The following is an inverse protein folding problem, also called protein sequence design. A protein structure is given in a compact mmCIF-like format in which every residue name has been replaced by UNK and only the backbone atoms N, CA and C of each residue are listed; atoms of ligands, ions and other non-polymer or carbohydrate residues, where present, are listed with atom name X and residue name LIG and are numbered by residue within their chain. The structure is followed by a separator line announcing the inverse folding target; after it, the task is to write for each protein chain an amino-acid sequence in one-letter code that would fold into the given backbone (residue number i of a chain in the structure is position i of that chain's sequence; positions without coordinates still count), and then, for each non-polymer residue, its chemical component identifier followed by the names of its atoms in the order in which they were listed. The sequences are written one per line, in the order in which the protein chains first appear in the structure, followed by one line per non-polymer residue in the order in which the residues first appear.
data_IF_811924251778
#
_entry.id   IF_811924251778
#
_cell.length_a   1.000
_cell.length_b   1.000
_cell.length_c   1.000
_cell.angle_alpha   90.00
_cell.angle_beta   90.00
_cell.angle_gamma   90.00
#
_symmetry.space_group_name_H-M   'P 1'
#
loop_
_entity.id
_entity.type
_entity.pdbx_description
1 polymer ?
#
# COMPACT_ATOMS: atom_id res chain seq x y z
N UNK A 1 6.77 11.68 -21.73
CA UNK A 1 6.32 12.24 -19.96
C UNK A 1 4.62 12.86 -19.82
N UNK A 2 4.04 11.97 -19.34
CA UNK A 2 2.21 12.98 -18.96
C UNK A 2 2.73 14.13 -18.24
N UNK A 3 1.42 15.07 -18.86
CA UNK A 3 1.41 15.97 -18.22
C UNK A 3 0.87 16.18 -17.32
N UNK A 4 1.12 17.05 -15.99
CA UNK A 4 0.44 16.95 -15.03
C UNK A 4 -0.23 18.03 -14.34
N UNK A 5 -0.78 18.14 -13.19
CA UNK A 5 -0.23 19.18 -12.24
C UNK A 5 0.23 19.25 -11.03
N UNK A 6 1.27 18.24 -10.82
CA UNK A 6 1.95 17.91 -9.91
C UNK A 6 3.27 19.38 -9.09
N UNK A 7 3.05 20.91 -10.10
CA UNK A 7 3.54 22.04 -9.90
C UNK A 7 2.54 22.50 -9.03
N UNK A 8 0.92 22.34 -8.79
CA UNK A 8 0.10 22.79 -8.27
C UNK A 8 0.30 21.99 -6.72
N UNK A 9 0.43 20.77 -6.66
CA UNK A 9 0.47 19.80 -5.78
C UNK A 9 0.91 20.29 -4.38
N UNK A 10 0.53 20.48 -2.79
CA UNK A 10 1.14 20.63 -1.81
C UNK A 10 1.49 19.53 -0.89
N UNK A 11 3.23 19.78 -0.98
CA UNK A 11 3.81 18.91 0.26
C UNK A 11 3.41 18.97 1.27
N UNK A 12 3.05 18.28 2.31
CA UNK A 12 2.42 18.11 4.07
C UNK A 12 3.31 17.26 4.30
N UNK A 13 3.97 17.70 5.58
CA UNK A 13 4.55 16.48 6.64
C UNK A 13 3.84 16.13 7.50
N UNK A 14 3.96 14.70 7.24
CA UNK A 14 2.54 13.51 8.08
C UNK A 14 3.71 12.74 8.74
N UNK A 15 3.50 12.52 9.75
CA UNK A 15 4.47 11.74 11.24
C UNK A 15 3.78 10.11 11.40
N UNK A 16 4.79 9.13 11.29
CA UNK A 16 4.22 7.71 11.64
C UNK A 16 4.73 7.61 12.46
N UNK A 17 4.68 6.32 13.54
CA UNK A 17 5.75 5.76 14.60
C UNK A 17 5.64 3.80 13.95
N UNK A 18 6.59 3.83 14.06
CA UNK A 18 7.41 1.89 14.12
C UNK A 18 6.45 0.93 15.24
N UNK A 19 4.95 0.78 14.61
CA UNK A 19 4.32 0.10 15.28
C UNK A 19 4.54 -1.59 15.84
N UNK A 20 4.59 -1.48 17.37
CA UNK A 20 4.81 -3.03 17.56
C UNK A 20 4.18 -4.26 16.68
N UNK A 21 4.62 -5.51 16.40
CA UNK A 21 3.53 -6.61 15.69
C UNK A 21 2.91 -7.10 16.27
N UNK A 22 1.09 -6.89 15.95
CA UNK A 22 0.51 -7.44 16.40
C UNK A 22 -0.37 -8.78 16.70
N UNK A 23 -1.14 -9.31 17.18
CA UNK A 23 -1.88 -10.64 17.17
C UNK A 23 -2.88 -10.38 17.80
N UNK A 24 -3.97 -11.20 17.39
CA UNK A 24 -5.16 -11.09 17.48
C UNK A 24 -5.70 -11.93 18.85
N UNK A 25 -4.60 -12.34 20.05
CA UNK A 25 -4.97 -12.87 21.21
C UNK A 25 -5.72 -14.43 20.89
N UNK A 26 -5.69 -15.13 19.67
CA UNK A 26 -6.48 -16.35 18.95
C UNK A 26 -6.00 -16.32 17.93
N UNK A 27 -6.43 -17.78 17.45
CA UNK A 27 -5.99 -18.19 16.41
C UNK A 27 -6.80 -17.38 15.00
N UNK A 28 -6.12 -17.42 13.55
CA UNK A 28 -6.84 -17.40 12.90
C UNK A 28 -7.27 -18.58 11.89
N UNK A 29 -8.92 -18.57 11.75
CA UNK A 29 -8.90 -19.53 10.69
C UNK A 29 -8.69 -19.92 9.13
N UNK A 30 -8.22 -20.34 8.68
CA UNK A 30 -7.67 -20.67 7.50
C UNK A 30 -8.96 -20.89 6.55
N UNK A 31 -8.78 -20.50 5.31
CA UNK A 31 -9.65 -20.77 4.22
C UNK A 31 -10.22 -22.80 4.46
N UNK A 32 -9.63 -23.61 4.84
CA UNK A 32 -9.79 -25.03 5.20
C UNK A 32 -10.60 -25.38 6.42
N UNK A 33 -11.11 -23.64 7.32
CA UNK A 33 -11.27 -24.19 8.24
C UNK A 33 -10.55 -24.87 9.72
N UNK A 34 -9.20 -24.87 9.28
CA UNK A 34 -7.94 -24.87 10.03
C UNK A 34 -7.55 -23.83 10.99
N UNK A 35 -7.73 -23.72 12.41
CA UNK A 35 -7.14 -22.50 13.02
C UNK A 35 -5.54 -22.80 12.80
N UNK A 36 -4.76 -21.36 12.79
CA UNK A 36 -3.56 -21.15 13.09
C UNK A 36 -2.89 -20.23 13.40
N UNK A 37 -1.63 -20.43 14.00
CA UNK A 37 -0.87 -18.94 14.54
C UNK A 37 -0.01 -18.79 13.69
N UNK A 38 0.10 -17.70 13.04
CA UNK A 38 1.25 -16.74 12.62
C UNK A 38 1.38 -15.71 12.64
N UNK A 39 2.55 -14.93 11.96
CA UNK A 39 2.36 -13.65 11.82
C UNK A 39 1.85 -12.77 11.59
N UNK A 40 1.47 -11.92 11.75
CA UNK A 40 0.90 -10.66 11.54
C UNK A 40 1.07 -9.92 11.04
N UNK A 41 0.22 -8.69 10.92
CA UNK A 41 0.69 -7.34 10.62
C UNK A 41 1.59 -6.05 11.30
N UNK A 42 1.62 -5.13 11.45
CA UNK A 42 2.41 -4.45 12.18
C UNK A 42 4.08 -4.81 12.04
N UNK A 43 4.85 -4.15 12.80
CA UNK A 43 6.26 -4.31 12.81
C UNK A 43 7.27 -4.27 11.86
N UNK A 44 8.51 -4.29 11.78
CA UNK A 44 9.56 -4.96 10.94
C UNK A 44 9.65 -5.77 10.23
N UNK A 45 9.54 -6.44 9.25
CA UNK A 45 9.66 -7.61 8.50
C UNK A 45 11.41 -7.48 8.01
N UNK A 46 12.16 -8.53 8.20
CA UNK A 46 13.36 -8.51 7.93
C UNK A 46 13.87 -9.13 6.29
N UNK A 47 12.88 -10.00 6.38
CA UNK A 47 13.23 -11.11 5.53
C UNK A 47 11.38 -10.96 4.57
N UNK A 48 10.68 -9.89 4.13
CA UNK A 48 9.53 -9.76 3.46
C UNK A 48 9.43 -8.36 3.14
N UNK A 49 9.79 -8.44 2.14
CA UNK A 49 9.36 -6.47 1.53
C UNK A 49 9.45 -6.61 -0.06
N UNK A 50 9.09 -5.67 -0.76
CA UNK A 50 8.15 -5.15 -1.70
C UNK A 50 9.34 -5.83 -3.23
N UNK A 51 8.42 -6.56 -3.64
CA UNK A 51 9.44 -7.70 -4.77
C UNK A 51 9.38 -8.86 -4.20
N UNK A 52 9.18 -9.37 -3.09
CA UNK A 52 9.05 -10.77 -2.96
C UNK A 52 7.23 -11.08 -3.15
N UNK A 53 7.18 -12.71 -3.51
CA UNK A 53 6.13 -13.46 -3.74
C UNK A 53 4.85 -12.81 -2.58
N UNK A 54 4.09 -12.52 -2.69
CA UNK A 54 2.77 -12.58 -2.19
C UNK A 54 2.01 -13.48 -1.41
N UNK A 55 2.71 -15.20 -2.35
CA UNK A 55 2.43 -16.33 -1.34
C UNK A 55 3.76 -17.37 -0.75
N UNK A 56 3.33 -18.22 -0.60
CA UNK A 56 4.40 -19.33 -0.53
C UNK A 56 4.77 -18.68 1.45
N UNK A 57 4.62 -18.12 2.13
CA UNK A 57 4.63 -17.76 3.63
C UNK A 57 3.62 -18.32 4.50
N UNK A 58 4.49 -18.88 5.33
CA UNK A 58 3.25 -19.49 6.76
C UNK A 58 3.38 -18.06 7.17
N UNK A 59 2.26 -16.70 6.99
CA UNK A 59 2.07 -16.09 7.54
C UNK A 59 0.60 -15.41 6.83
N UNK A 60 -0.60 -14.65 8.07
CA UNK A 60 -1.39 -14.00 7.64
C UNK A 60 -1.26 -12.52 7.64
N UNK A 61 -2.09 -11.97 6.55
CA UNK A 61 -2.21 -10.48 6.56
C UNK A 61 -0.56 -9.60 6.61
N UNK A 62 -0.21 -10.15 6.78
CA UNK A 62 1.73 -9.90 6.85
C UNK A 62 1.60 -8.46 6.20
N UNK A 63 2.97 -8.10 6.68
CA UNK A 63 2.70 -6.46 6.09
C UNK A 63 4.51 -6.29 5.43
N UNK A 64 4.64 -5.61 4.46
CA UNK A 64 5.95 -5.77 3.97
C UNK A 64 6.86 -4.40 4.65
N UNK A 65 8.29 -5.30 5.14
CA UNK A 65 9.06 -3.67 5.51
C UNK A 65 8.71 -3.07 6.66
N UNK A 66 8.30 -2.14 6.53
CA UNK A 66 7.99 -1.38 8.00
C UNK A 66 6.90 -0.58 7.89
N UNK A 67 6.19 -0.97 9.20
CA UNK A 67 4.68 -0.80 9.31
C UNK A 67 4.67 0.35 10.15
N UNK A 68 4.37 1.37 9.61
CA UNK A 68 4.00 2.76 10.47
C UNK A 68 2.51 3.31 11.16
N UNK A 69 2.15 3.25 12.16
CA UNK A 69 0.94 4.16 12.66
C UNK A 69 0.75 5.21 13.02
N UNK A 70 -0.12 6.13 13.04
CA UNK A 70 -0.04 7.74 13.88
C UNK A 70 -1.20 6.92 15.12
N UNK A 71 0.02 7.68 16.37
CA UNK A 71 -0.83 7.07 17.87
C UNK A 71 -2.09 8.16 18.47
N UNK A 72 -2.10 9.46 17.52
CA UNK A 72 -3.25 10.40 17.39
C UNK A 72 -4.20 9.98 17.38
N UNK A 73 -5.60 10.82 17.60
CA UNK A 73 -6.63 10.95 16.81
C UNK A 73 -6.68 10.21 15.72
N UNK A 74 -8.23 9.53 15.68
CA UNK A 74 -8.74 9.19 14.39
C UNK A 74 -8.59 9.98 12.96
N UNK A 75 -8.22 11.29 13.18
CA UNK A 75 -8.39 12.31 11.84
C UNK A 75 -6.60 12.74 11.53
N UNK A 76 -6.04 12.17 13.00
CA UNK A 76 -4.18 12.06 12.83
C UNK A 76 -3.99 10.94 12.22
N UNK A 77 -4.86 9.63 12.30
CA UNK A 77 -4.06 8.45 11.57
C UNK A 77 -4.64 8.20 10.30
N UNK A 78 -5.42 8.77 9.99
CA UNK A 78 -6.01 8.98 8.90
C UNK A 78 -5.50 9.78 8.01
N UNK A 79 -4.89 11.04 8.33
CA UNK A 79 -3.88 11.64 7.72
C UNK A 79 -2.75 11.41 6.84
N UNK A 80 -2.05 10.46 8.07
CA UNK A 80 -0.68 9.09 7.25
C UNK A 80 -1.44 8.82 6.06
N UNK A 81 -2.33 8.17 6.74
CA UNK A 81 -2.79 6.96 6.10
C UNK A 81 -3.04 7.75 4.39
N UNK A 82 -4.13 9.06 4.53
CA UNK A 82 -4.74 9.58 3.62
C UNK A 82 -3.42 10.39 2.53
N UNK A 83 -2.14 11.06 2.97
CA UNK A 83 -1.31 11.81 2.54
C UNK A 83 -0.13 11.23 2.21
N UNK A 84 0.21 9.76 2.78
CA UNK A 84 1.60 9.22 2.31
C UNK A 84 1.24 8.20 1.31
N UNK A 85 1.06 8.69 -0.21
CA UNK A 85 1.29 8.40 -1.02
C UNK A 85 2.20 6.93 -1.44
N UNK A 86 1.77 6.11 -2.00
CA UNK A 86 3.11 4.88 -2.37
C UNK A 86 4.01 5.76 -3.76
N UNK A 87 5.40 6.06 -3.29
CA UNK A 87 6.42 6.68 -3.69
C UNK A 87 7.09 7.65 -3.30
N UNK A 88 6.11 8.27 -1.80
CA UNK A 88 6.45 9.16 -1.28
C UNK A 88 8.00 8.91 -0.79
N UNK A 89 8.73 9.98 -0.39
CA UNK A 89 10.00 10.08 0.68
C UNK A 89 9.58 9.79 1.98
N UNK A 90 10.22 9.41 3.08
CA UNK A 90 10.24 9.58 4.63
C UNK A 90 11.43 9.03 5.07
N UNK A 91 11.93 10.02 5.99
CA UNK A 91 12.87 10.09 6.64
C UNK A 91 12.63 9.82 8.42
N UNK A 92 13.66 8.81 8.74
CA UNK A 92 13.85 8.39 10.62
C UNK A 92 14.12 9.62 10.92
N UNK A 93 13.51 10.26 12.31
CA UNK A 93 13.99 11.28 12.90
C UNK A 93 14.27 11.01 14.65
N UNK A 94 14.23 9.53 14.81
CA UNK A 94 14.60 9.47 16.24
C UNK A 94 15.22 7.67 16.36
N UNK A 95 16.13 7.37 17.30
CA UNK A 95 16.71 6.23 17.27
C UNK A 95 18.19 6.19 16.61
N UNK A 96 18.66 5.08 16.47
CA UNK A 96 19.75 4.82 15.78
C UNK A 96 19.69 5.05 14.28
N UNK A 97 19.14 4.32 13.60
CA UNK A 97 18.48 4.96 12.55
C UNK A 97 18.14 6.63 12.02
N UNK A 98 18.18 7.70 12.72
CA UNK A 98 17.84 8.86 12.63
C UNK A 98 18.64 9.52 11.23
N UNK A 99 17.68 10.10 10.18
CA UNK A 99 18.68 10.52 9.20
C UNK A 99 18.28 9.67 7.90
N UNK A 100 18.25 8.31 8.08
CA UNK A 100 17.95 7.16 7.16
C UNK A 100 16.93 7.60 6.50
N UNK A 101 16.91 7.35 4.87
CA UNK A 101 15.60 7.71 4.14
C UNK A 101 14.99 6.06 3.44
N UNK A 102 13.67 6.30 3.58
CA UNK A 102 13.30 4.83 3.01
C UNK A 102 11.56 5.47 1.92
N UNK A 103 10.64 4.82 1.40
CA UNK A 103 10.14 5.03 0.24
C UNK A 103 8.47 4.24 0.61
N UNK A 104 7.21 5.28 0.77
CA UNK A 104 6.49 4.36 0.88
C UNK A 104 5.90 3.49 -0.40
N UNK A 105 5.72 2.38 0.57
CA UNK A 105 5.09 1.23 -0.53
C UNK A 105 4.18 0.63 -0.56
N UNK A 106 2.85 0.89 0.89
CA UNK A 106 1.15 0.97 0.88
C UNK A 106 1.00 1.25 1.77
N UNK A 107 -0.28 0.85 1.97
CA UNK A 107 -0.92 1.28 3.05
C UNK A 107 -1.83 -0.25 3.35
N UNK A 108 -2.52 -0.01 4.49
CA UNK A 108 -3.50 -1.47 4.97
C UNK A 108 -4.93 -0.91 5.55
N UNK A 109 -5.48 -0.99 5.92
CA UNK A 109 -6.71 -0.42 6.44
C UNK A 109 -6.53 0.91 6.23
N UNK A 110 -7.20 1.55 7.40
CA UNK A 110 -7.61 3.38 7.55
C UNK A 110 -6.40 3.61 8.65
N UNK A 111 -5.55 3.32 8.86
CA UNK A 111 -4.14 3.50 10.02
C UNK A 111 -2.97 2.81 9.77
N UNK A 112 -3.00 2.26 8.50
CA UNK A 112 -1.16 1.28 8.47
C UNK A 112 -0.61 2.18 7.36
N UNK A 113 0.39 2.64 7.39
CA UNK A 113 1.01 2.69 6.45
C UNK A 113 2.56 2.18 6.38
N UNK A 114 3.36 1.76 4.78
CA UNK A 114 4.51 0.77 4.85
C UNK A 114 5.22 1.42 4.00
N UNK A 115 6.52 1.38 4.46
CA UNK A 115 7.47 1.51 4.24
C UNK A 115 8.60 0.91 3.92
N UNK A 116 9.47 0.88 2.71
CA UNK A 116 11.28 0.17 2.76
C UNK A 116 11.86 0.78 2.95
N UNK A 117 13.15 0.41 3.41
CA UNK A 117 14.53 0.94 3.45
C UNK A 117 15.32 -0.16 3.56
N UNK A 118 17.02 0.30 2.58
CA UNK A 118 17.74 -0.44 2.95
C UNK A 118 18.28 -1.07 3.97
N UNK A 119 18.32 -2.78 3.82
CA UNK A 119 18.76 -3.93 4.73
C UNK A 119 19.72 -2.75 6.02
N UNK A 120 20.83 -2.52 5.93
CA UNK A 120 21.36 -1.90 6.83
C UNK A 120 20.83 -0.80 7.76
N UNK A 121 19.70 -0.22 7.22
CA UNK A 121 18.80 0.79 7.98
C UNK A 121 17.67 -0.29 8.99
N UNK A 122 16.88 -1.10 8.53
CA UNK A 122 15.86 -2.02 8.82
C UNK A 122 16.89 -2.40 9.98
N UNK A 123 17.85 -3.02 9.83
CA UNK A 123 18.71 -3.75 11.12
C UNK A 123 18.94 -2.81 12.49
N UNK A 124 18.82 -1.43 11.95
CA UNK A 124 18.76 -0.15 13.26
C UNK A 124 17.57 0.29 13.15
N UNK A 125 16.40 -0.04 13.01
CA UNK A 125 14.95 0.76 13.26
C UNK A 125 14.86 -0.67 14.41
N UNK A 126 14.06 0.19 15.24
CA UNK A 126 13.56 0.05 16.21
C UNK A 126 11.96 -0.23 16.05
N UNK A 127 11.04 -0.78 16.74
CA UNK A 127 9.79 0.12 17.36
C UNK A 127 9.59 0.63 18.49
N UNK A 128 9.04 2.28 17.88
CA UNK A 128 8.50 2.87 18.60
C UNK A 128 9.57 3.75 17.91
N UNK A 129 10.33 3.92 17.21
CA UNK A 129 11.40 5.02 15.94
C UNK A 129 9.90 5.93 15.43
N UNK A 130 10.12 7.23 14.91
CA UNK A 130 9.44 8.42 14.26
C UNK A 130 10.06 8.54 12.72
N UNK A 131 8.74 8.68 11.78
CA UNK A 131 9.43 8.43 10.91
C UNK A 131 8.32 9.54 10.06
N UNK A 132 8.97 11.11 9.69
CA UNK A 132 8.30 12.07 8.70
C UNK A 132 8.80 11.55 7.11
N UNK A 133 7.44 11.75 6.64
CA UNK A 133 7.21 11.35 5.56
C UNK A 133 6.64 12.53 4.99
N UNK A 134 6.95 12.79 4.06
CA UNK A 134 6.89 14.00 3.07
C UNK A 134 5.71 13.57 2.14
N UNK A 135 4.65 13.88 2.30
CA UNK A 135 3.28 13.34 1.53
C UNK A 135 2.80 14.03 0.31
N UNK A 136 2.78 13.87 -1.01
CA UNK A 136 3.04 14.54 -1.88
C UNK A 136 2.10 13.62 -3.10
N UNK A 137 1.13 13.97 -3.93
CA UNK A 137 0.40 13.35 -4.41
C UNK A 137 -1.61 13.12 -4.58
N UNK A 138 -1.62 13.56 -3.52
CA UNK A 138 -3.42 13.77 -2.90
C UNK A 138 -3.88 15.21 -4.02
N UNK A 139 -4.54 14.68 -5.42
CA UNK A 139 -5.07 15.51 -6.09
C UNK A 139 -4.27 15.70 -7.14
N UNK A 140 -3.33 15.19 -7.76
CA UNK A 140 -2.27 14.81 -8.56
C UNK A 140 -3.79 14.47 -10.07
N UNK A 141 -3.86 14.81 -10.93
CA UNK A 141 -4.30 14.75 -12.18
C UNK A 141 -3.47 14.72 -13.28
N UNK A 142 -4.01 14.07 -14.40
CA UNK A 142 -3.48 14.12 -15.52
C UNK A 142 -4.25 14.76 -16.84
N UNK A 143 -3.82 15.54 -17.30
CA UNK A 143 -3.88 17.06 -18.19
C UNK A 143 -4.39 16.21 -19.14
N UNK A 144 -5.97 16.34 -19.66
CA UNK A 144 -6.40 15.33 -21.01
C UNK A 144 -7.00 14.44 -20.89
N UNK A 145 -7.00 13.91 -19.61
CA UNK A 145 -7.24 12.65 -19.17
C UNK A 145 -8.31 12.93 -17.33
N UNK A 146 -8.88 13.69 -17.23
CA UNK A 146 -9.44 14.40 -15.76
C UNK A 146 -10.52 13.30 -15.38
N UNK A 147 -11.31 12.90 -16.94
CA UNK A 147 -11.89 11.80 -15.80
C UNK A 147 -11.37 10.30 -15.45
N UNK A 148 -9.72 10.18 -15.82
CA UNK A 148 -9.05 8.92 -14.82
C UNK A 148 -8.50 9.86 -13.57
N UNK A 149 -9.10 8.96 -12.30
CA UNK A 149 -8.45 9.32 -11.02
C UNK A 149 -7.63 9.04 -10.65
N UNK A 150 -6.40 9.80 -10.39
CA UNK A 150 -5.25 9.27 -9.54
C UNK A 150 -5.14 9.53 -8.17
N UNK A 151 -4.72 8.28 -7.13
CA UNK A 151 -5.18 8.17 -6.36
C UNK A 151 -3.92 7.88 -5.64
N UNK A 152 -3.37 8.19 -4.56
CA UNK A 152 -2.76 7.54 -3.54
C UNK A 152 -1.19 6.82 -4.32
N UNK A 153 -0.78 7.76 -5.13
CA UNK A 153 0.07 7.58 -6.04
C UNK A 153 1.09 8.80 -6.17
N UNK A 154 2.64 8.92 -5.97
CA UNK A 154 3.56 10.44 -5.55
C UNK A 154 3.55 10.71 -7.15
N UNK A 155 3.67 11.55 -7.74
CA UNK A 155 4.07 12.26 -9.31
C UNK A 155 5.79 11.25 -10.10
N UNK A 156 6.60 10.99 -8.89
CA UNK A 156 7.44 10.63 -8.83
C UNK A 156 7.05 9.09 -9.52
N UNK A 157 6.57 8.22 -8.75
CA UNK A 157 5.99 6.95 -9.23
C UNK A 157 5.40 7.19 -9.94
N UNK A 158 4.23 7.85 -10.59
CA UNK A 158 3.61 7.88 -11.87
C UNK A 158 4.74 7.87 -13.02
N UNK A 159 5.23 8.81 -12.80
CA UNK A 159 6.73 9.18 -14.06
C UNK A 159 7.13 7.47 -13.92
N UNK A 160 7.36 7.23 -12.83
CA UNK A 160 8.41 5.64 -13.17
C UNK A 160 7.52 4.38 -13.46
N UNK A 161 6.55 4.88 -13.82
CA UNK A 161 5.13 3.78 -14.46
C UNK A 161 5.23 3.16 -15.63
N UNK A 162 6.27 4.28 -16.47
CA UNK A 162 6.11 4.38 -17.57
C UNK A 162 5.06 4.22 -18.78
N UNK A 163 3.59 4.94 -18.11
CA UNK A 163 2.41 5.53 -18.84
C UNK A 163 2.65 5.88 -19.75
N UNK A 164 2.11 5.31 -20.99
CA UNK A 164 1.81 6.25 -22.52
C UNK A 164 0.56 6.57 -22.84
N UNK A 165 0.33 7.92 -23.47
CA UNK A 165 -0.84 7.86 -23.77
C UNK A 165 -1.27 7.32 -25.83
N UNK A 166 -1.91 6.87 -25.72
CA UNK A 166 -2.38 6.13 -27.18
C UNK A 166 -3.70 6.16 -27.38
N UNK A 167 -4.25 7.43 -28.43
CA UNK A 167 -5.29 8.04 -28.73
C UNK A 167 -6.00 8.89 -27.66
N UNK A 168 -7.13 8.28 -27.18
CA UNK A 168 -7.78 9.11 -25.87
C UNK A 168 -7.31 8.21 -24.98
N UNK A 169 -6.65 7.52 -24.39
CA UNK A 169 -6.08 6.65 -23.52
C UNK A 169 -4.94 6.29 -23.18
N UNK A 170 -4.76 5.76 -21.61
CA UNK A 170 -3.79 5.75 -21.20
C UNK A 170 -3.26 4.48 -21.16
N UNK A 171 -2.07 3.82 -21.50
CA UNK A 171 -1.76 2.76 -21.55
C UNK A 171 -0.66 2.49 -20.40
N UNK A 172 -0.85 2.05 -19.41
CA UNK A 172 -0.77 1.60 -18.17
C UNK A 172 0.05 0.11 -18.00
N UNK A 173 1.41 -0.34 -17.78
CA UNK A 173 1.96 -1.61 -17.86
C UNK A 173 1.76 -1.85 -16.82
N UNK A 174 1.09 -3.07 -16.62
CA UNK A 174 0.61 -4.39 -15.56
C UNK A 174 1.48 -5.36 -15.56
N UNK A 175 1.70 -6.16 -14.65
CA UNK A 175 2.02 -7.64 -14.36
C UNK A 175 1.09 -8.79 -13.97
N UNK A 176 -0.34 -7.86 -14.26
CA UNK A 176 -1.36 -8.80 -14.08
C UNK A 176 -2.74 -8.35 -14.75
N UNK A 177 -4.03 -8.35 -14.70
CA UNK A 177 -5.29 -8.69 -15.07
C UNK A 177 -5.96 -9.31 -14.06
N UNK A 178 -6.89 -8.70 -13.07
CA UNK A 178 -7.24 -9.51 -12.26
C UNK A 178 -8.81 -8.96 -12.40
N UNK A 179 -9.73 -10.20 -12.72
CA UNK A 179 -11.57 -10.14 -12.61
C UNK A 179 -11.79 -9.43 -11.28
N UNK A 180 -12.53 -8.74 -11.53
CA UNK A 180 -13.42 -7.95 -10.55
C UNK A 180 -14.43 -8.64 -9.35
N UNK A 181 -15.12 -10.04 -10.01
CA UNK A 181 -15.20 -10.68 -9.02
C UNK A 181 -14.59 -11.08 -8.19
N UNK A 182 -12.82 -11.27 -8.30
CA UNK A 182 -11.81 -12.13 -7.03
C UNK A 182 -11.85 -10.89 -6.09
N UNK A 183 -11.96 -9.72 -6.05
CA UNK A 183 -12.21 -8.70 -4.95
C UNK A 183 -13.19 -9.07 -4.10
N UNK A 184 -12.83 -8.39 -2.47
CA UNK A 184 -13.17 -9.02 -1.48
C UNK A 184 -13.14 -8.21 -0.28
N UNK A 185 -12.41 -8.08 0.87
CA UNK A 185 -12.53 -7.61 1.85
C UNK A 185 -11.90 -6.12 1.80
N UNK A 186 -12.69 -5.27 2.01
CA UNK A 186 -12.31 -3.93 2.07
C UNK A 186 -13.32 -3.19 0.25
N UNK A 187 -14.27 -3.79 0.16
CA UNK A 187 -15.05 -2.87 -1.09
C UNK A 187 -16.15 -2.49 -0.48
N UNK A 188 -16.95 -1.77 -0.89
CA UNK A 188 -17.89 -0.28 0.07
C UNK A 188 -17.12 0.11 1.14
N UNK A 189 -15.72 -0.31 1.38
CA UNK A 189 -15.26 0.71 2.19
C UNK A 189 -15.60 1.11 3.78
N UNK A 190 -16.64 0.50 4.35
CA UNK A 190 -17.00 0.85 5.85
C UNK A 190 -17.26 2.35 5.87
N UNK A 191 -16.90 1.82 7.30
CA UNK A 191 -16.29 3.04 8.15
C UNK A 191 -15.00 3.73 8.11
N UNK A 192 -14.78 4.47 6.59
CA UNK A 192 -13.33 4.65 6.22
C UNK A 192 -13.40 4.34 4.52
N UNK A 193 -14.56 4.57 3.41
CA UNK A 193 -14.78 3.85 2.70
C UNK A 193 -13.73 4.47 1.37
N UNK A 194 -12.92 6.39 1.83
CA UNK A 194 -12.65 7.08 0.62
C UNK A 194 -11.25 5.93 0.25
N UNK A 195 -11.26 5.80 -0.60
CA UNK A 195 -10.28 4.98 -1.40
C UNK A 195 -8.52 5.48 -0.88
N UNK A 196 -8.22 6.39 -0.84
CA UNK A 196 -7.22 7.08 -0.47
C UNK A 196 -6.60 6.52 1.06
N UNK A 197 -7.64 6.01 1.73
CA UNK A 197 -7.40 5.96 3.19
C UNK A 197 -6.98 4.28 3.19
N UNK A 198 -7.20 3.21 2.43
CA UNK A 198 -6.42 2.41 2.39
C UNK A 198 -6.61 0.93 1.37
N UNK A 199 -6.47 -0.03 1.39
CA UNK A 199 -6.46 -0.90 0.62
C UNK A 199 -8.39 -2.25 0.26
N UNK A 200 -7.87 -2.90 -0.78
CA UNK A 200 -9.04 -3.94 -0.51
C UNK A 200 -8.30 -5.06 -1.21
N UNK A 201 -8.62 -6.19 -1.26
CA UNK A 201 -8.39 -7.74 -1.33
C UNK A 201 -8.61 -8.46 -2.42
N UNK A 202 -7.53 -8.93 -3.40
CA UNK A 202 -7.40 -10.01 -4.21
C UNK A 202 -7.71 -11.04 -3.20
N UNK A 203 -9.06 -11.86 -3.41
CA UNK A 203 -9.13 -13.15 -2.58
C UNK A 203 -8.71 -14.18 -3.65
N UNK A 204 -8.06 -14.78 -2.59
CA UNK A 204 -7.05 -16.09 -3.18
C UNK A 204 -7.34 -17.42 -2.31
N UNK A 205 -8.13 -17.70 -1.65
CA UNK A 205 -9.01 -18.52 -0.79
C UNK A 205 -9.39 -20.11 -2.03
N UNK A 206 -9.08 -19.57 -2.72
CA UNK A 206 -9.92 -21.35 -3.72
C UNK A 206 -8.75 -21.20 -4.82
N UNK A 207 -7.54 -22.52 -4.40
CA UNK A 207 -6.84 -22.92 -4.99
C UNK A 207 -6.85 -22.50 -6.48
N UNK A 208 -8.24 -23.70 -6.90
CA UNK A 208 -8.86 -23.96 -7.82
C UNK A 208 -9.07 -22.05 -9.41
N UNK A 209 -9.58 -21.25 -8.36
CA UNK A 209 -9.50 -20.18 -8.94
C UNK A 209 -7.72 -19.23 -8.58
N UNK A 210 -6.93 -18.99 -8.18
CA UNK A 210 -5.85 -18.72 -7.85
C UNK A 210 -4.88 -19.52 -8.87
N UNK A 211 -4.81 -20.67 -9.44
CA UNK A 211 -4.87 -21.31 -10.68
C UNK A 211 -5.09 -20.82 -11.88
N UNK A 212 -6.34 -20.74 -11.92
CA UNK A 212 -6.84 -20.21 -13.40
C UNK A 212 -6.50 -18.63 -13.39
N UNK A 213 -6.48 -17.97 -12.72
CA UNK A 213 -6.56 -16.38 -12.80
C UNK A 213 -4.67 -16.43 -12.53
N UNK A 214 -3.87 -17.28 -12.17
CA UNK A 214 -2.09 -17.28 -12.16
C UNK A 214 -2.19 -16.23 -11.35
N UNK A 215 -2.56 -15.93 -9.81
CA UNK A 215 -2.61 -15.42 -8.93
C UNK A 215 -0.96 -15.31 -7.91
N UNK A 216 -1.07 -16.79 -7.81
CA UNK A 216 0.36 -17.42 -7.01
C UNK A 216 1.64 -16.57 -7.41
N UNK A 217 2.10 -15.53 -8.92
CA UNK A 217 2.72 -15.31 -9.37
C UNK A 217 2.66 -13.83 -8.96
N UNK A 218 1.98 -13.30 -8.31
CA UNK A 218 1.73 -11.91 -7.86
C UNK A 218 2.90 -11.88 -6.91
N UNK A 219 3.58 -10.57 -6.84
CA UNK A 219 4.23 -9.92 -6.07
C UNK A 219 4.20 -9.19 -5.28
N UNK A 220 4.79 -7.97 -3.88
CA UNK A 220 4.14 -7.21 -3.11
C UNK A 220 4.76 -6.06 -4.42
N UNK A 221 4.23 -5.04 -4.64
CA UNK A 221 4.21 -3.93 -5.16
C UNK A 221 4.32 -3.72 -6.89
N UNK A 222 3.48 -5.25 -7.39
CA UNK A 222 3.39 -5.30 -8.50
C UNK A 222 1.90 -4.72 -8.73
N UNK A 223 2.50 -4.01 -10.01
CA UNK A 223 0.99 -3.09 -10.65
C UNK A 223 0.25 -4.02 -11.32
N UNK A 224 -1.36 -4.01 -10.87
CA UNK A 224 -2.36 -4.62 -11.37
C UNK A 224 -3.25 -3.94 -11.88
N UNK A 225 -4.02 -4.68 -13.10
CA UNK A 225 -5.08 -3.94 -13.68
C UNK A 225 -6.34 -4.65 -12.60
N UNK A 226 -7.36 -4.12 -12.63
CA UNK A 226 -8.70 -4.77 -11.94
C UNK A 226 -10.24 -4.63 -12.75
N UNK A 227 -10.77 -5.67 -13.28
CA UNK A 227 -11.31 -5.40 -14.40
C UNK A 227 -12.75 -4.88 -13.70
N UNK A 228 -13.76 -4.54 -14.63
CA UNK A 228 -14.99 -4.62 -13.98
C UNK A 228 -15.10 -3.27 -12.95
N UNK A 229 -14.06 -2.83 -12.39
CA UNK A 229 -14.69 -2.31 -11.09
C UNK A 229 -14.55 -0.55 -11.43
N UNK A 230 -14.92 0.36 -10.76
CA UNK A 230 -14.71 1.71 -10.21
C UNK A 230 -14.19 1.96 -8.97
N UNK A 231 -13.55 2.76 -8.97
CA UNK A 231 -12.61 3.12 -7.12
C UNK A 231 -12.66 4.73 -7.09
N UNK A 232 -13.66 5.48 -8.09
CA UNK A 232 -13.94 6.99 -7.48
C UNK A 232 -13.71 7.16 -6.50
N UNK A 233 -14.84 7.00 -5.40
CA UNK A 233 -15.42 7.31 -4.24
C UNK A 233 -15.25 6.70 -3.20
N UNK A 234 -15.67 5.07 -3.93
CA UNK A 234 -15.29 4.18 -2.47
C UNK A 234 -14.78 2.98 -3.16
N UNK A 235 -13.99 1.85 -2.51
CA UNK A 235 -13.49 1.04 -3.22
C UNK A 235 -14.46 -0.50 -3.82
N UNK A 236 -14.41 -0.64 -5.11
CA UNK A 236 -15.11 -1.39 -5.80
C UNK A 236 -16.36 -0.83 -6.13
#
# INVERSE_FOLDING_TARGET
MLETNEDRLVKVSVMGEISHPSTMGSYRTGFDGVPRLSPGGSGIKLNFRVGDYAYGWVADHFEPGVCLQNRGSVRQFTALNALACIGNEGRVVTGEAKGEKGTVTGKHGYSKTFMDFPMETLERLTIGDRIQVTGWGVGLEVKGHEDVRVMSLSPSLLEAMEIREEGEGLVVPVAKIVEGRMMGSGMGGGSGGIPDLGDFDIQSTSPELTERYGLSGIRIGDIVGIKDMLSHYARG
#
